data_IF_389999834182
#
_entry.id   IF_389999834182
#
_cell.length_a   1.000
_cell.length_b   1.000
_cell.length_c   1.000
_cell.angle_alpha   90.00
_cell.angle_beta   90.00
_cell.angle_gamma   90.00
#
_symmetry.space_group_name_H-M   'P 1'
#
loop_
_entity.id
_entity.type
_entity.pdbx_description
1 polymer ?
#
# COMPACT_ATOMS: atom_id res chain seq x y z
N UNK A 1 24.25 -9.08 -5.72
CA UNK A 1 22.49 -9.40 -4.31
C UNK A 1 23.23 -10.15 -3.36
N UNK A 2 22.77 -9.90 -2.02
CA UNK A 2 23.45 -9.87 -1.16
C UNK A 2 22.00 -11.13 -0.77
N UNK A 3 22.21 -12.43 -0.31
CA UNK A 3 21.26 -13.63 0.11
C UNK A 3 20.60 -12.81 1.14
N UNK A 4 18.85 -12.93 1.37
CA UNK A 4 18.09 -12.33 2.33
C UNK A 4 18.79 -12.86 3.65
N UNK A 5 18.59 -12.21 4.51
CA UNK A 5 19.24 -12.76 6.31
C UNK A 5 17.98 -13.68 6.38
N UNK A 6 18.42 -14.68 7.22
CA UNK A 6 17.24 -15.50 8.63
C UNK A 6 16.20 -15.13 8.61
N UNK A 7 16.78 -13.51 9.31
CA UNK A 7 15.14 -13.10 9.52
C UNK A 7 14.24 -12.56 8.80
N UNK A 8 14.72 -11.85 7.48
CA UNK A 8 13.68 -12.05 6.46
C UNK A 8 13.09 -12.92 5.54
N UNK A 9 13.48 -14.05 5.90
CA UNK A 9 13.05 -15.67 5.41
C UNK A 9 11.97 -16.00 6.33
N UNK A 10 11.87 -15.56 7.76
CA UNK A 10 11.03 -15.65 8.77
C UNK A 10 9.67 -14.82 8.34
N UNK A 11 9.85 -13.40 8.12
CA UNK A 11 9.00 -12.67 7.89
C UNK A 11 8.67 -13.16 6.27
N UNK A 12 9.10 -13.30 5.85
CA UNK A 12 8.49 -13.59 4.00
C UNK A 12 7.79 -14.84 4.28
N UNK A 13 8.00 -15.62 5.07
CA UNK A 13 7.06 -17.20 4.86
C UNK A 13 6.20 -16.92 6.08
N UNK A 14 5.91 -15.55 7.26
CA UNK A 14 4.89 -15.69 7.74
C UNK A 14 3.83 -14.43 6.67
N UNK A 15 4.13 -13.57 6.23
CA UNK A 15 3.44 -13.35 5.03
C UNK A 15 2.69 -13.82 4.36
N UNK A 16 3.17 -14.83 3.66
CA UNK A 16 3.00 -16.29 2.70
C UNK A 16 1.61 -17.10 3.58
N UNK A 17 2.05 -17.00 4.34
CA UNK A 17 1.11 -17.94 5.26
C UNK A 17 -0.62 -16.95 5.73
N UNK A 18 0.08 -16.11 5.84
CA UNK A 18 -1.46 -14.96 6.12
C UNK A 18 -2.04 -14.51 4.78
N UNK A 19 -1.39 -14.52 3.52
CA UNK A 19 -1.88 -14.48 2.27
C UNK A 19 -2.64 -15.67 1.77
N UNK A 20 -2.17 -16.97 2.01
CA UNK A 20 -2.69 -18.20 1.81
C UNK A 20 -4.26 -18.28 3.16
N UNK A 21 -4.20 -17.92 4.50
CA UNK A 21 -5.24 -17.52 5.17
C UNK A 21 -6.16 -16.61 4.23
N UNK A 22 -5.83 -15.20 4.04
CA UNK A 22 -6.74 -14.38 3.46
C UNK A 22 -7.35 -14.75 2.83
N UNK A 23 -6.76 -16.34 1.47
CA UNK A 23 -7.46 -16.38 0.34
C UNK A 23 -8.10 -17.91 0.69
N UNK A 24 -8.19 -18.08 1.70
CA UNK A 24 -8.85 -19.24 1.80
C UNK A 24 -10.56 -18.89 2.40
N UNK A 25 -10.47 -17.94 3.03
CA UNK A 25 -11.28 -16.51 3.63
C UNK A 25 -12.05 -16.29 3.35
N UNK A 26 -11.26 -15.41 1.73
CA UNK A 26 -12.28 -14.60 1.04
C UNK A 26 -12.56 -15.49 -0.66
N UNK A 27 -11.45 -16.60 -0.68
CA UNK A 27 -11.99 -17.17 -1.72
C UNK A 27 -11.38 -16.40 -2.76
N UNK A 28 -10.12 -15.01 -2.83
CA UNK A 28 -9.08 -14.50 -3.86
C UNK A 28 -7.80 -14.04 -2.79
N UNK A 29 -6.74 -13.90 -3.64
CA UNK A 29 -5.64 -13.46 -3.05
C UNK A 29 -5.78 -11.67 -2.59
N UNK A 30 -5.04 -11.46 -1.77
CA UNK A 30 -5.35 -9.90 -1.43
C UNK A 30 -4.45 -8.73 -2.92
N UNK A 31 -5.32 -8.47 -3.32
CA UNK A 31 -5.02 -7.17 -3.96
C UNK A 31 -4.68 -6.08 -3.64
N UNK A 32 -3.68 -5.93 -4.65
CA UNK A 32 -2.88 -4.25 -4.36
C UNK A 32 -2.19 -3.65 -5.34
N UNK A 33 -2.76 -2.08 -5.30
CA UNK A 33 -2.56 -1.36 -6.49
C UNK A 33 -1.79 -0.20 -5.71
N UNK A 34 -0.75 -0.13 -5.85
CA UNK A 34 1.20 0.69 -6.15
C UNK A 34 0.90 2.09 -7.28
N UNK A 35 1.03 2.83 -6.65
CA UNK A 35 1.29 4.16 -7.47
C UNK A 35 2.29 4.98 -6.57
N UNK A 36 3.14 5.77 -7.36
CA UNK A 36 3.87 7.02 -6.78
C UNK A 36 2.63 8.02 -7.19
N UNK A 37 2.62 9.30 -6.96
CA UNK A 37 1.87 10.10 -7.00
C UNK A 37 2.44 11.67 -7.21
N UNK A 38 4.12 11.72 -6.71
CA UNK A 38 5.10 12.91 -6.47
C UNK A 38 5.46 12.84 -8.16
N UNK A 39 6.23 12.03 -8.57
CA UNK A 39 7.11 12.33 -9.95
C UNK A 39 7.80 11.22 -10.21
N UNK A 40 7.97 10.89 -11.49
CA UNK A 40 8.65 10.12 -12.58
C UNK A 40 9.89 9.58 -11.66
N UNK A 41 10.64 10.25 -10.86
CA UNK A 41 12.00 9.95 -10.59
C UNK A 41 12.14 8.91 -9.74
N UNK A 42 10.75 8.05 -9.18
CA UNK A 42 10.67 6.99 -8.29
C UNK A 42 9.98 5.61 -9.12
N UNK A 43 9.73 6.07 -10.57
CA UNK A 43 8.91 5.09 -10.84
C UNK A 43 9.90 3.63 -10.86
N UNK A 44 10.71 3.08 -10.68
CA UNK A 44 11.22 1.98 -10.36
C UNK A 44 11.40 1.57 -9.16
N UNK A 45 11.19 2.27 -7.94
CA UNK A 45 10.81 1.79 -6.94
C UNK A 45 9.75 1.31 -6.56
N UNK A 46 8.80 1.83 -7.26
CA UNK A 46 7.20 1.29 -7.28
C UNK A 46 7.42 0.05 -7.96
N UNK A 47 7.91 -0.39 -9.21
CA UNK A 47 8.37 -1.94 -9.50
C UNK A 47 8.97 -3.00 -9.05
N UNK A 48 10.04 -2.38 -7.93
CA UNK A 48 10.87 -2.91 -6.73
C UNK A 48 9.95 -3.97 -5.81
N UNK A 49 8.63 -2.68 -5.45
CA UNK A 49 7.82 -3.25 -4.06
C UNK A 49 6.70 -3.58 -4.75
N UNK A 50 6.41 -3.67 -5.93
CA UNK A 50 5.28 -4.59 -6.29
C UNK A 50 6.02 -6.18 -7.10
N UNK A 51 7.14 -6.09 -7.21
CA UNK A 51 7.92 -7.32 -7.47
C UNK A 51 7.77 -8.09 -5.84
N UNK A 52 8.22 -7.32 -5.47
CA UNK A 52 8.28 -7.86 -3.74
C UNK A 52 6.54 -8.46 -3.33
N UNK A 53 5.56 -7.64 -3.36
CA UNK A 53 4.42 -8.35 -3.56
C UNK A 53 4.18 -9.47 -4.08
N UNK A 54 4.14 -9.09 -5.25
CA UNK A 54 4.24 -10.40 -6.17
C UNK A 54 4.58 -11.92 -5.37
N UNK A 55 5.76 -11.47 -5.12
CA UNK A 55 6.87 -13.23 -4.37
C UNK A 55 5.98 -13.48 -3.13
N UNK A 56 5.33 -12.59 -2.12
CA UNK A 56 4.44 -12.83 -1.04
C UNK A 56 3.27 -13.21 -1.31
N UNK A 57 2.76 -13.47 -2.84
CA UNK A 57 1.71 -14.06 -3.53
C UNK A 57 0.25 -12.79 -3.47
N UNK A 58 0.37 -11.70 -3.26
CA UNK A 58 -0.68 -10.86 -3.64
C UNK A 58 -0.98 -10.78 -5.34
N UNK A 59 -1.85 -10.44 -5.59
CA UNK A 59 -2.40 -9.88 -6.68
C UNK A 59 -1.72 -8.08 -7.03
N UNK A 60 -1.33 -7.79 -8.32
CA UNK A 60 -0.44 -6.91 -7.93
C UNK A 60 -1.14 -5.83 -9.30
N UNK A 61 -1.27 -4.89 -9.28
CA UNK A 61 -2.01 -3.78 -10.00
C UNK A 61 -1.25 -2.52 -9.78
N UNK A 62 -0.84 -2.16 -10.75
CA UNK A 62 0.43 -0.55 -11.05
C UNK A 62 0.02 0.66 -11.90
N UNK A 63 -0.86 1.29 -11.05
CA UNK A 63 -0.82 2.97 -11.24
C UNK A 63 -0.04 3.42 -12.22
N UNK A 64 -0.51 4.13 -13.21
CA UNK A 64 1.03 4.99 -14.13
C UNK A 64 1.00 6.42 -12.81
N UNK A 65 2.58 6.79 -13.22
CA UNK A 65 2.69 7.84 -12.28
C UNK A 65 1.63 9.38 -12.14
N UNK A 66 1.20 9.46 -12.60
CA UNK A 66 0.56 10.90 -12.25
C UNK A 66 -1.14 10.64 -12.92
N UNK A 67 -1.72 10.27 -11.98
CA UNK A 67 -3.28 10.29 -11.88
C UNK A 67 -4.01 11.35 -10.78
N UNK A 68 -4.94 11.71 -11.46
CA UNK A 68 -5.74 12.48 -10.70
C UNK A 68 -6.39 12.02 -9.32
N UNK A 69 -6.34 12.81 -8.40
CA UNK A 69 -7.26 11.65 -6.94
C UNK A 69 -8.23 10.69 -7.47
N UNK A 70 -9.19 11.39 -8.39
CA UNK A 70 -10.59 10.75 -8.49
C UNK A 70 -10.00 9.49 -9.52
N UNK A 71 -9.28 9.61 -10.26
CA UNK A 71 -8.68 8.63 -11.16
C UNK A 71 -8.36 7.22 -10.35
N UNK A 72 -7.17 7.53 -10.07
CA UNK A 72 -6.62 6.64 -8.72
C UNK A 72 -7.78 5.95 -8.02
N UNK A 73 -8.41 6.82 -7.27
CA UNK A 73 -9.38 6.00 -5.84
C UNK A 73 -10.46 5.20 -7.29
N UNK A 74 -11.19 5.60 -8.43
CA UNK A 74 -12.08 4.54 -9.34
C UNK A 74 -10.90 3.57 -10.06
N UNK A 75 -9.73 3.79 -10.18
CA UNK A 75 -9.25 2.17 -10.59
C UNK A 75 -8.54 1.39 -9.30
N UNK A 76 -8.63 2.03 -7.80
CA UNK A 76 -8.69 1.39 -7.12
C UNK A 76 -9.83 0.28 -6.48
N UNK A 77 -10.87 1.26 -6.73
CA UNK A 77 -12.49 0.07 -6.46
C UNK A 77 -13.09 -0.48 -7.67
N UNK A 78 -12.61 0.16 -9.13
CA UNK A 78 -12.86 -0.91 -10.62
C UNK A 78 -11.71 -2.33 -10.40
N UNK A 79 -10.86 -2.26 -9.91
CA UNK A 79 -10.25 -3.18 -9.93
C UNK A 79 -10.23 -3.87 -8.35
N UNK A 80 -11.29 -3.61 -7.77
CA UNK A 80 -11.54 -4.78 -6.21
C UNK A 80 -10.36 -4.91 -5.63
N UNK A 81 -9.58 -3.67 -5.41
CA UNK A 81 -8.39 -4.15 -4.55
C UNK A 81 -8.35 -3.91 -2.91
N UNK A 82 -8.08 -4.14 -2.37
CA UNK A 82 -7.43 -4.97 -0.61
C UNK A 82 -6.99 -3.44 -0.20
N UNK A 83 -5.79 -3.10 -1.00
CA UNK A 83 -4.98 -2.06 -0.28
C UNK A 83 -4.31 -1.39 -1.47
N UNK A 84 -4.60 0.30 -1.61
CA UNK A 84 -4.12 0.77 -2.49
C UNK A 84 -2.80 1.78 -1.34
N UNK A 85 -1.78 1.44 -2.15
CA UNK A 85 -0.21 2.15 -1.40
C UNK A 85 0.44 3.03 -2.50
N UNK A 86 0.64 3.73 -1.68
CA UNK A 86 1.67 5.26 -2.22
C UNK A 86 2.45 4.97 -1.31
N UNK A 87 3.06 5.51 -2.18
CA UNK A 87 5.08 5.27 -2.19
C UNK A 87 5.98 6.53 -2.57
N UNK A 88 6.84 6.77 -1.96
CA UNK A 88 7.54 8.05 -2.45
C UNK A 88 7.00 9.15 -1.85
N UNK A 89 6.41 9.51 -1.21
CA UNK A 89 5.43 10.11 -0.66
C UNK A 89 6.03 11.42 0.34
N UNK A 90 6.36 12.74 0.10
CA UNK A 90 6.14 13.87 1.06
C UNK A 90 5.42 15.11 1.53
N UNK A 91 5.55 16.09 1.97
CA UNK A 91 4.96 16.86 2.72
C UNK A 91 3.88 17.58 0.96
N UNK A 92 4.35 17.54 0.09
CA UNK A 92 4.20 18.03 -1.40
C UNK A 92 2.87 17.35 -1.31
N UNK A 93 2.46 16.00 -1.25
CA UNK A 93 1.75 14.85 -1.75
C UNK A 93 0.39 14.91 -0.94
N UNK A 94 0.61 15.14 0.49
CA UNK A 94 -0.25 15.62 1.55
C UNK A 94 -2.21 15.95 1.02
N UNK A 95 -1.79 16.78 0.45
CA UNK A 95 -3.40 17.27 -0.41
C UNK A 95 -3.89 16.57 -1.08
N UNK A 96 -3.01 16.16 -2.12
CA UNK A 96 -3.72 14.88 -2.85
C UNK A 96 -3.96 13.19 -2.15
N UNK A 97 -3.28 13.17 -0.69
CA UNK A 97 -4.13 11.62 -0.17
C UNK A 97 -5.14 12.48 -0.06
N UNK A 98 -5.14 13.39 0.74
CA UNK A 98 -6.78 13.81 1.47
C UNK A 98 -7.47 13.69 0.08
N UNK A 99 -7.81 14.13 -0.71
CA UNK A 99 -8.37 14.07 -2.01
C UNK A 99 -8.88 12.63 -2.27
N UNK A 100 -7.45 11.81 -2.26
CA UNK A 100 -7.72 10.13 -2.28
C UNK A 100 -8.52 9.77 -1.22
N UNK A 101 -8.36 9.88 -0.41
CA UNK A 101 -9.44 10.14 0.75
C UNK A 101 -10.63 9.91 0.77
N UNK A 102 -11.23 11.46 0.13
CA UNK A 102 -12.78 12.13 -0.04
C UNK A 102 -13.19 11.30 -1.24
N UNK A 103 -12.32 11.12 -2.38
CA UNK A 103 -13.05 10.27 -3.39
C UNK A 103 -13.76 8.68 -2.87
N UNK A 104 -12.62 8.03 -1.75
CA UNK A 104 -13.12 7.17 -1.91
C UNK A 104 -14.18 7.01 -0.54
N UNK A 105 -14.51 8.09 0.32
CA UNK A 105 -15.62 8.26 0.89
C UNK A 105 -16.49 8.18 0.19
N UNK A 106 -16.33 9.45 -1.09
CA UNK A 106 -17.56 9.99 -1.76
C UNK A 106 -18.50 7.92 -2.52
N UNK A 107 -17.10 7.27 -3.25
CA UNK A 107 -17.49 6.47 -3.13
C UNK A 107 -17.94 4.97 -2.63
N UNK A 108 -18.37 5.03 -1.14
CA UNK A 108 -18.37 3.99 -0.24
C UNK A 108 -17.23 3.17 -0.50
N UNK A 109 -16.18 3.75 -0.90
CA UNK A 109 -14.81 2.61 -0.29
C UNK A 109 -14.00 2.85 0.25
N UNK A 110 -14.38 3.05 1.80
CA UNK A 110 -13.63 3.42 2.60
C UNK A 110 -13.13 1.78 3.25
N UNK A 111 -13.47 1.02 2.43
CA UNK A 111 -12.98 -0.27 3.16
C UNK A 111 -11.51 -0.62 2.28
N UNK A 112 -11.14 0.18 1.49
CA UNK A 112 -9.99 0.23 0.66
C UNK A 112 -9.05 0.25 1.91
N UNK A 113 -8.04 -0.25 2.27
CA UNK A 113 -6.91 -0.18 3.33
C UNK A 113 -5.66 1.23 2.48
N UNK A 114 -6.12 2.28 2.65
CA UNK A 114 -4.86 3.26 2.00
C UNK A 114 -3.42 3.14 3.41
N UNK A 115 -2.52 2.76 2.70
CA UNK A 115 -1.09 3.22 2.92
C UNK A 115 -0.46 3.84 2.17
N UNK A 116 0.35 4.67 3.08
CA UNK A 116 1.43 6.00 2.53
C UNK A 116 2.58 5.19 3.57
N UNK A 117 3.48 5.38 2.21
CA UNK A 117 5.11 4.94 2.07
C UNK A 117 5.86 6.58 1.64
N UNK A 118 6.18 7.27 2.87
CA UNK A 118 7.11 8.42 2.93
C UNK A 118 7.71 8.70 3.54
N UNK A 119 9.27 9.43 2.95
CA UNK A 119 10.50 9.95 3.89
C UNK A 119 9.84 10.76 4.13
N UNK A 120 10.84 11.48 5.83
CA UNK A 120 10.94 12.66 6.98
C UNK A 120 9.08 12.48 6.83
N UNK A 121 7.88 12.51 6.71
CA UNK A 121 7.11 12.48 7.74
C UNK A 121 6.95 12.56 8.60
N UNK A 122 6.50 13.96 9.24
CA UNK A 122 6.45 14.71 10.64
C UNK A 122 5.74 14.04 11.65
N UNK A 123 5.70 14.38 12.76
CA UNK A 123 4.55 13.60 13.86
C UNK A 123 3.18 14.26 13.70
N UNK A 124 2.97 15.49 13.27
CA UNK A 124 1.92 15.89 12.49
C UNK A 124 1.23 15.83 11.68
N UNK A 125 1.93 15.39 10.53
CA UNK A 125 1.32 14.75 9.22
C UNK A 125 0.84 13.56 9.25
N UNK A 126 1.58 12.46 10.26
CA UNK A 126 1.62 11.40 10.36
C UNK A 126 0.35 11.33 11.25
N UNK A 127 -0.19 12.18 12.51
CA UNK A 127 -1.51 12.34 12.92
C UNK A 127 -2.63 12.75 12.06
N UNK A 128 -2.39 13.68 11.23
CA UNK A 128 -3.25 14.25 10.32
C UNK A 128 -3.49 13.17 8.99
N UNK A 129 -2.64 12.64 8.48
CA UNK A 129 -3.28 11.51 7.74
C UNK A 129 -3.54 10.16 8.18
N UNK A 130 -3.47 9.72 9.70
CA UNK A 130 -4.05 8.57 10.53
C UNK A 130 -5.47 9.13 10.60
N UNK A 131 -5.72 10.56 11.57
CA UNK A 131 -7.33 10.97 11.47
C UNK A 131 -7.78 11.35 10.27
N UNK A 132 -7.33 11.32 8.94
CA UNK A 132 -8.13 11.86 7.89
C UNK A 132 -7.95 10.10 7.14
N UNK A 133 -7.92 9.10 7.70
CA UNK A 133 -8.44 7.99 6.82
C UNK A 133 -7.11 6.98 6.30
N UNK A 134 -5.82 7.91 6.59
CA UNK A 134 -4.45 6.51 6.54
C UNK A 134 -4.73 5.54 7.51
N UNK A 135 -4.81 4.20 7.13
CA UNK A 135 -4.31 2.99 7.71
C UNK A 135 -2.74 2.37 8.47
N UNK A 136 -1.82 2.74 7.72
CA UNK A 136 -0.69 2.42 8.23
C UNK A 136 0.21 3.59 7.22
N UNK A 137 0.94 4.02 8.16
CA UNK A 137 1.93 5.40 7.66
C UNK A 137 3.26 4.58 7.59
N UNK A 138 4.36 4.55 6.91
CA UNK A 138 5.83 4.20 7.25
C UNK A 138 6.44 5.53 7.54
N UNK A 139 7.01 5.76 8.00
CA UNK A 139 8.16 6.65 8.51
C UNK A 139 9.84 6.47 8.34
N UNK A 140 9.98 5.39 8.13
CA UNK A 140 11.22 4.85 8.19
C UNK A 140 11.42 3.68 7.47
N UNK A 141 12.42 3.02 6.38
CA UNK A 141 12.35 1.87 5.48
C UNK A 141 12.05 0.86 6.88
N UNK A 142 11.00 0.29 6.14
CA UNK A 142 10.62 -1.20 6.68
C UNK A 142 10.70 -2.15 5.63
N UNK A 143 10.85 -3.24 6.19
CA UNK A 143 10.71 -4.02 4.76
C UNK A 143 9.39 -4.52 4.33
N UNK A 144 9.20 -4.79 3.00
CA UNK A 144 7.97 -5.35 2.31
C UNK A 144 6.85 -6.26 3.18
N UNK A 145 7.96 -7.77 3.53
CA UNK A 145 6.77 -8.39 4.29
C UNK A 145 6.31 -8.32 5.64
N UNK A 146 6.87 -7.45 6.06
CA UNK A 146 6.80 -6.21 7.53
C UNK A 146 5.42 -5.62 7.30
N UNK A 147 5.38 -4.74 6.07
CA UNK A 147 3.89 -4.30 5.80
C UNK A 147 3.09 -4.91 5.09
N UNK A 148 3.48 -5.95 4.49
CA UNK A 148 2.31 -6.91 3.95
C UNK A 148 1.87 -7.64 5.39
N UNK A 149 2.16 -8.28 6.02
CA UNK A 149 2.20 -8.53 7.20
C UNK A 149 0.94 -7.73 8.25
N UNK A 150 1.15 -6.26 8.33
CA UNK A 150 0.14 -5.39 8.71
C UNK A 150 -1.14 -4.93 7.69
N UNK A 151 -0.83 -5.11 6.34
CA UNK A 151 -1.90 -5.43 5.89
C UNK A 151 -2.99 -6.27 5.62
N UNK A 152 -2.36 -7.70 5.91
CA UNK A 152 -3.33 -8.60 6.19
C UNK A 152 -4.16 -8.56 7.68
N UNK A 153 -2.99 -8.36 8.29
CA UNK A 153 -3.62 -7.99 10.25
C UNK A 153 -4.90 -7.00 9.93
N UNK A 154 -4.56 -5.90 8.92
CA UNK A 154 -6.25 -5.51 8.76
C UNK A 154 -7.33 -6.45 7.83
N UNK A 155 -6.91 -7.24 7.15
CA UNK A 155 -7.99 -7.34 6.21
C UNK A 155 -8.42 -8.95 7.19
N UNK A 156 -7.29 -9.79 7.93
CA UNK A 156 -7.86 -11.14 8.49
C UNK A 156 -8.74 -10.46 10.22
N UNK A 157 -8.93 -9.24 10.29
CA UNK A 157 -9.07 -9.09 11.66
C UNK A 157 -10.69 -9.25 12.24
#
# INVERSE_FOLDING_TARGET
MKRPSTSDNHLNNKAKLLVDTFAEQEGRRPRILLSNIEDEQHEHDVKIIASAYADLGFDVDLAPVFHSSQDLSKQAIENDVSALYLTSISKKSLPQILEIIVSLTNYGSEYILLVVDGTSITEDESALLSSSGVHIILNETMLVPEVAIRILNYLVA
#
